data_IF_913692925904
#
_entry.id   IF_913692925904
#
_cell.length_a   1.000
_cell.length_b   1.000
_cell.length_c   1.000
_cell.angle_alpha   90.00
_cell.angle_beta   90.00
_cell.angle_gamma   90.00
#
_symmetry.space_group_name_H-M   'P 1'
#
loop_
_entity.id
_entity.type
_entity.pdbx_description
1 polymer ?
#
# COMPACT_ATOMS: atom_id res chain seq x y z
N UNK A 1 9.36 -29.12 2.02
CA UNK A 1 7.50 -28.74 2.02
C UNK A 1 7.60 -28.07 3.38
N UNK A 2 8.24 -26.76 2.99
CA UNK A 2 7.81 -25.94 4.60
C UNK A 2 6.56 -25.41 4.53
N UNK A 3 6.23 -25.99 6.08
CA UNK A 3 4.93 -25.61 6.37
C UNK A 3 4.51 -23.82 6.96
N UNK A 4 3.28 -23.67 6.24
CA UNK A 4 2.73 -22.51 6.92
C UNK A 4 3.14 -22.24 8.58
N UNK A 5 3.36 -20.72 8.31
CA UNK A 5 3.47 -19.98 9.56
C UNK A 5 2.62 -18.72 8.99
N UNK A 6 1.20 -18.73 8.65
CA UNK A 6 0.35 -17.67 8.46
C UNK A 6 0.27 -17.25 10.06
N UNK A 7 1.01 -15.89 10.45
CA UNK A 7 0.95 -14.79 10.70
C UNK A 7 -0.59 -14.14 10.90
N UNK A 8 -1.63 -15.09 10.70
CA UNK A 8 -3.09 -14.98 10.81
C UNK A 8 -3.45 -13.40 11.84
N UNK A 9 -3.21 -12.00 11.63
CA UNK A 9 -4.36 -11.28 11.77
C UNK A 9 -4.88 -10.90 10.62
N UNK A 10 -6.41 -11.51 10.99
CA UNK A 10 -7.21 -11.58 10.10
C UNK A 10 -7.64 -10.02 10.44
N UNK A 11 -7.14 -9.17 9.05
CA UNK A 11 -7.25 -7.93 8.94
C UNK A 11 -8.75 -7.74 9.14
N UNK A 12 -9.54 -7.25 10.17
CA UNK A 12 -11.01 -6.80 10.00
C UNK A 12 -11.78 -5.67 9.02
N UNK A 13 -11.87 -6.32 7.66
CA UNK A 13 -12.24 -5.32 6.45
C UNK A 13 -13.65 -4.45 6.86
N UNK A 14 -13.57 -3.44 6.77
CA UNK A 14 -14.89 -2.74 6.53
C UNK A 14 -15.62 -3.03 5.59
N UNK A 15 -16.33 -2.29 5.73
CA UNK A 15 -17.60 -3.04 4.45
C UNK A 15 -17.47 -2.45 3.15
N UNK A 16 -16.50 -0.67 3.14
CA UNK A 16 -16.01 -0.38 2.12
C UNK A 16 -15.33 -1.39 1.43
N UNK A 17 -13.91 -1.87 2.30
CA UNK A 17 -12.76 -2.40 1.70
C UNK A 17 -13.57 -3.86 1.11
N UNK A 18 -14.40 -4.53 2.19
CA UNK A 18 -15.31 -5.77 1.11
C UNK A 18 -15.57 -5.45 -0.24
N UNK A 19 -16.11 -4.14 -0.63
CA UNK A 19 -17.10 -4.46 -2.07
C UNK A 19 -15.89 -3.59 -3.06
N UNK A 20 -15.42 -2.37 -2.26
CA UNK A 20 -13.19 -2.47 -3.41
C UNK A 20 -12.96 -3.83 -3.95
N UNK A 21 -12.56 -4.66 -3.13
CA UNK A 21 -12.10 -6.27 -3.69
C UNK A 21 -12.96 -6.69 -4.33
N UNK A 22 -14.27 -6.50 -3.98
CA UNK A 22 -15.41 -7.19 -5.49
C UNK A 22 -15.54 -6.64 -6.17
N UNK A 23 -15.07 -4.99 -6.78
CA UNK A 23 -15.19 -4.32 -7.85
C UNK A 23 -14.04 -4.90 -8.76
N UNK A 24 -12.87 -5.04 -8.23
CA UNK A 24 -11.54 -4.97 -8.75
C UNK A 24 -11.56 -6.59 -8.81
N UNK A 25 -11.86 -7.57 -8.50
CA UNK A 25 -12.35 -9.30 -9.00
C UNK A 25 -12.86 -8.66 -9.93
N UNK A 26 -13.57 -8.25 -10.41
CA UNK A 26 -14.82 -8.34 -11.77
C UNK A 26 -14.06 -7.68 -12.70
N UNK A 27 -13.26 -6.68 -12.76
CA UNK A 27 -12.64 -6.12 -13.41
C UNK A 27 -11.60 -7.24 -14.12
N UNK A 28 -10.50 -7.73 -13.35
CA UNK A 28 -9.63 -8.41 -13.10
C UNK A 28 -10.15 -9.70 -14.13
N UNK A 29 -11.42 -10.22 -13.98
CA UNK A 29 -11.98 -11.20 -14.33
C UNK A 29 -12.46 -10.92 -16.04
N UNK A 30 -12.62 -9.60 -16.08
CA UNK A 30 -12.97 -9.30 -17.60
C UNK A 30 -12.13 -8.55 -18.47
N UNK A 31 -11.06 -8.34 -18.39
CA UNK A 31 -9.61 -8.03 -18.56
C UNK A 31 -8.55 -9.17 -18.76
N UNK A 32 -8.24 -9.95 -19.34
CA UNK A 32 -7.07 -10.79 -18.97
C UNK A 32 -5.56 -9.65 -19.28
N UNK A 33 -6.05 -8.32 -19.50
CA UNK A 33 -4.32 -7.33 -19.82
C UNK A 33 -4.82 -6.33 -19.25
N UNK A 34 -4.95 -6.21 -18.06
CA UNK A 34 -5.46 -5.23 -16.88
C UNK A 34 -3.84 -4.51 -16.86
N UNK A 35 -3.37 -3.32 -17.56
CA UNK A 35 -1.96 -2.67 -16.87
C UNK A 35 -2.82 -2.02 -15.84
N UNK A 36 -3.19 -1.76 -14.51
CA UNK A 36 -3.93 -1.00 -13.70
C UNK A 36 -2.84 -0.21 -13.19
N UNK A 37 -2.51 1.19 -13.88
CA UNK A 37 -1.84 2.38 -13.08
C UNK A 37 -2.42 4.05 -13.30
N UNK A 38 -3.47 4.06 -13.65
CA UNK A 38 -4.34 4.99 -14.00
C UNK A 38 -4.44 5.90 -13.13
N UNK A 39 -5.06 5.29 -11.67
CA UNK A 39 -5.43 6.69 -10.48
C UNK A 39 -5.06 5.91 -9.24
N UNK A 40 -4.18 5.40 -8.78
CA UNK A 40 -3.54 5.51 -7.18
C UNK A 40 -2.31 5.94 -7.31
N UNK A 41 -2.41 6.79 -5.75
CA UNK A 41 -1.08 7.37 -5.40
C UNK A 41 -0.81 6.87 -4.23
N UNK A 42 0.76 6.91 -3.54
CA UNK A 42 0.28 6.89 -1.74
C UNK A 42 1.14 8.35 -1.63
N UNK A 43 0.48 8.32 -0.06
CA UNK A 43 0.47 9.59 0.18
C UNK A 43 1.78 9.11 1.82
N UNK A 44 2.93 9.19 1.89
CA UNK A 44 4.01 8.94 3.03
C UNK A 44 4.12 9.92 3.74
N UNK A 45 3.71 10.12 5.00
CA UNK A 45 4.06 11.36 6.78
C UNK A 45 4.96 10.11 7.36
N UNK A 46 5.53 11.22 8.01
CA UNK A 46 6.46 10.06 9.45
C UNK A 46 6.51 10.84 10.49
N UNK A 47 6.10 10.19 11.37
CA UNK A 47 6.01 10.57 13.00
C UNK A 47 7.21 10.37 14.07
N UNK A 48 8.47 11.76 14.00
CA UNK A 48 9.22 11.62 14.25
C UNK A 48 9.16 10.82 16.53
N UNK A 49 7.77 11.47 16.45
CA UNK A 49 7.91 11.14 18.06
C UNK A 49 7.98 9.71 18.36
N UNK A 50 6.94 9.29 18.37
CA UNK A 50 6.24 7.65 17.96
C UNK A 50 7.59 6.65 16.77
N UNK A 51 8.52 7.27 15.46
CA UNK A 51 8.91 6.99 14.63
C UNK A 51 8.83 5.92 13.94
N UNK A 52 7.46 6.37 13.41
CA UNK A 52 6.81 5.44 12.53
C UNK A 52 6.54 6.08 11.37
N UNK A 53 6.53 5.21 10.43
CA UNK A 53 5.99 6.13 8.66
C UNK A 53 4.50 5.27 8.84
N UNK A 54 3.84 6.50 8.40
CA UNK A 54 2.45 6.31 8.35
C UNK A 54 2.24 6.63 6.19
N UNK A 55 1.56 5.09 5.86
CA UNK A 55 1.37 5.04 4.04
C UNK A 55 -0.23 5.68 3.76
N UNK A 56 -0.74 6.20 3.27
CA UNK A 56 -1.82 6.21 3.00
C UNK A 56 -2.23 5.76 1.10
N UNK A 57 -2.28 4.39 1.08
CA UNK A 57 -2.95 4.37 -0.84
C UNK A 57 -3.91 4.77 -1.16
N UNK A 58 -4.35 6.14 -1.87
CA UNK A 58 -5.70 6.32 -2.44
C UNK A 58 -6.12 5.76 -3.83
N UNK A 59 -6.83 5.02 -3.77
CA UNK A 59 -7.08 4.40 -5.15
C UNK A 59 -8.86 4.90 -5.52
N UNK A 60 -9.21 4.27 -6.81
CA UNK A 60 -10.62 4.32 -7.09
C UNK A 60 -11.25 2.98 -7.66
N UNK A 61 -12.22 2.70 -7.76
CA UNK A 61 -12.80 1.61 -8.54
C UNK A 61 -13.42 1.94 -9.80
N UNK A 62 -13.61 0.85 -10.36
CA UNK A 62 -14.06 1.49 -11.70
C UNK A 62 -15.31 2.47 -12.08
N UNK A 63 -16.31 2.16 -10.89
CA UNK A 63 -16.86 3.24 -10.38
C UNK A 63 -16.73 4.54 -10.34
N UNK A 64 -15.67 5.08 -10.48
CA UNK A 64 -14.67 6.46 -9.80
C UNK A 64 -14.88 6.80 -8.30
N UNK A 65 -15.69 5.72 -7.59
CA UNK A 65 -15.56 5.87 -5.85
C UNK A 65 -13.90 5.24 -5.26
N UNK A 66 -13.95 6.76 -4.63
CA UNK A 66 -12.75 6.31 -3.85
C UNK A 66 -12.49 5.70 -2.58
N UNK A 67 -11.63 5.08 -2.20
CA UNK A 67 -10.94 4.38 -1.32
C UNK A 67 -9.68 4.80 -1.07
N UNK A 68 -9.60 4.53 0.79
CA UNK A 68 -8.15 5.00 1.09
C UNK A 68 -7.54 2.90 2.01
N UNK A 69 -5.89 3.05 1.64
CA UNK A 69 -6.30 1.79 2.81
C UNK A 69 -4.62 2.22 3.30
N UNK A 70 -4.79 2.04 4.74
CA UNK A 70 -3.78 2.93 5.66
C UNK A 70 -2.91 1.30 6.06
N UNK A 71 -1.62 1.63 5.76
CA UNK A 71 -0.37 0.94 6.35
C UNK A 71 0.32 1.84 7.59
N UNK A 72 1.22 1.35 8.62
CA UNK A 72 1.75 2.22 9.28
C UNK A 72 2.94 1.05 9.97
N UNK A 73 4.14 1.29 9.89
CA UNK A 73 5.46 0.77 10.43
C UNK A 73 6.64 1.42 10.94
N UNK A 74 7.68 0.69 11.47
CA UNK A 74 8.98 1.65 11.64
C UNK A 74 9.95 1.67 10.43
N UNK A 75 9.83 0.63 9.92
CA UNK A 75 10.97 0.45 8.54
C UNK A 75 10.33 0.48 7.10
N UNK A 76 10.90 0.88 6.55
CA UNK A 76 10.74 0.51 5.03
C UNK A 76 10.85 -0.68 4.57
N UNK A 77 11.14 -1.89 5.03
CA UNK A 77 10.78 -3.09 4.40
C UNK A 77 9.57 -3.72 5.04
N UNK A 78 9.61 -3.68 6.51
CA UNK A 78 7.88 -3.91 7.23
C UNK A 78 6.57 -3.31 6.33
N UNK A 79 6.94 -1.93 5.74
CA UNK A 79 5.79 -1.28 4.76
C UNK A 79 5.78 -2.09 3.45
N UNK A 80 7.09 -2.58 2.35
CA UNK A 80 7.15 -3.09 1.47
C UNK A 80 6.43 -4.14 1.57
N UNK A 81 6.78 -4.94 2.21
CA UNK A 81 6.76 -6.44 3.04
C UNK A 81 4.95 -6.56 3.31
N UNK A 82 4.20 -5.56 3.74
CA UNK A 82 2.95 -5.82 4.07
C UNK A 82 2.11 -4.98 2.75
N UNK A 83 2.60 -4.17 1.89
CA UNK A 83 2.07 -3.41 1.04
C UNK A 83 2.14 -4.51 -0.48
N UNK A 84 3.11 -4.66 -0.49
CA UNK A 84 2.87 -6.03 -1.82
C UNK A 84 2.97 -7.37 -1.06
N UNK A 85 2.25 -7.64 0.03
CA UNK A 85 1.75 -8.65 -0.01
C UNK A 85 0.17 -8.65 0.70
N UNK A 86 -0.18 -7.33 0.42
CA UNK A 86 -1.28 -7.23 1.46
C UNK A 86 -2.23 -7.82 0.47
N UNK A 87 -3.47 -8.27 0.05
CA UNK A 87 -4.16 -9.12 -0.76
C UNK A 87 -5.75 -7.90 -1.11
N UNK A 88 -5.40 -6.58 -0.24
CA UNK A 88 -6.18 -5.40 -0.21
C UNK A 88 -5.26 -4.04 -1.35
N UNK A 89 -4.37 -4.24 -1.57
CA UNK A 89 -3.22 -3.62 -2.47
C UNK A 89 -3.53 -4.64 -3.78
N UNK A 90 -4.96 -4.11 -4.42
CA UNK A 90 -5.11 -4.87 -5.98
C UNK A 90 -4.70 -3.82 -6.79
N UNK A 91 -3.77 -2.99 -7.03
CA UNK A 91 -2.79 -2.43 -7.92
C UNK A 91 -1.97 -2.94 -9.00
N UNK A 92 -1.54 -3.45 -9.78
CA UNK A 92 -0.60 -3.93 -10.67
C UNK A 92 0.44 -2.52 -10.47
N UNK A 93 1.07 -2.40 -9.61
CA UNK A 93 2.27 -1.49 -9.70
C UNK A 93 3.29 -2.02 -10.44
N UNK A 94 3.72 -0.89 -11.60
CA UNK A 94 4.52 -1.27 -12.38
C UNK A 94 5.85 -1.12 -11.59
N UNK A 95 7.00 -1.69 -11.88
CA UNK A 95 8.28 -1.70 -11.94
C UNK A 95 8.62 -0.16 -11.11
N UNK A 96 8.15 0.70 -12.01
CA UNK A 96 8.70 2.38 -11.60
C UNK A 96 7.99 2.99 -10.72
N UNK A 97 6.69 3.04 -10.56
CA UNK A 97 5.69 2.80 -9.02
C UNK A 97 6.15 2.08 -7.58
N UNK A 98 6.66 0.91 -8.21
CA UNK A 98 7.52 0.00 -6.83
C UNK A 98 8.80 0.83 -6.54
N UNK A 99 9.67 0.74 -7.78
CA UNK A 99 10.85 1.84 -7.14
C UNK A 99 10.73 3.28 -6.55
N UNK A 100 9.69 3.62 -7.04
CA UNK A 100 9.21 5.37 -6.84
C UNK A 100 8.80 4.83 -5.15
N UNK A 101 8.05 4.12 -4.88
CA UNK A 101 7.70 3.84 -3.71
C UNK A 101 8.62 3.13 -2.39
N UNK A 102 9.60 2.38 -2.98
CA UNK A 102 10.09 1.61 -1.99
C UNK A 102 11.53 3.06 -1.99
N UNK A 103 11.51 4.15 -2.66
CA UNK A 103 12.33 5.26 -2.54
C UNK A 103 12.00 6.07 -1.72
N UNK A 104 10.76 6.34 -1.49
CA UNK A 104 10.25 6.94 -0.59
C UNK A 104 10.04 6.89 0.97
N UNK A 105 9.52 5.11 1.13
CA UNK A 105 9.76 4.70 1.35
C UNK A 105 11.08 4.55 2.79
N UNK A 106 12.10 4.03 2.26
CA UNK A 106 13.51 4.73 2.40
C UNK A 106 14.00 6.02 2.76
N UNK A 107 13.77 6.96 2.26
CA UNK A 107 14.17 8.41 2.31
C UNK A 107 12.79 8.79 3.96
N UNK A 108 11.80 8.66 4.24
CA UNK A 108 10.75 8.86 5.10
C UNK A 108 11.40 7.68 6.39
N UNK A 109 11.96 6.45 6.41
CA UNK A 109 12.73 5.57 8.16
C UNK A 109 14.41 6.86 7.86
N UNK A 110 14.94 7.31 6.83
CA UNK A 110 16.10 8.42 7.64
C UNK A 110 15.64 9.29 7.64
N UNK A 111 14.63 9.72 7.59
CA UNK A 111 13.97 11.01 8.03
C UNK A 111 13.68 11.21 9.79
N UNK A 112 13.21 9.89 9.65
CA UNK A 112 12.87 9.08 11.33
C UNK A 112 14.72 9.56 12.10
N UNK A 113 15.42 8.05 11.22
CA UNK A 113 16.29 8.07 12.13
C UNK A 113 17.59 9.11 12.02
N UNK A 114 17.44 10.10 11.39
CA UNK A 114 17.99 11.64 10.99
C UNK A 114 17.51 12.28 12.43
N UNK A 115 16.07 12.70 12.59
CA UNK A 115 15.77 13.47 13.23
C UNK A 115 14.75 14.89 12.23
N UNK A 116 15.24 14.25 10.84
CA UNK A 116 14.47 15.56 9.78
C UNK A 116 12.76 15.29 9.17
N UNK A 117 12.65 15.99 8.90
CA UNK A 117 11.55 16.52 7.84
C UNK A 117 11.58 16.06 6.87
N UNK A 118 10.69 14.94 6.59
CA UNK A 118 10.78 14.33 5.09
C UNK A 118 9.48 14.76 4.38
N UNK A 119 10.02 14.63 3.31
CA UNK A 119 9.13 15.90 1.87
C UNK A 119 8.69 14.84 1.04
N UNK A 120 7.76 14.11 0.51
CA UNK A 120 7.53 13.29 -0.48
C UNK A 120 7.51 14.58 -1.68
N UNK A 121 8.26 13.88 -2.77
CA UNK A 121 8.58 14.66 -4.06
C UNK A 121 7.34 14.81 -5.13
#
# INVERSE_FOLDING_TARGET
MYRNMFLNSSLRLNNKQKQYLKDILILNQISHKLSLDSRSYFLITINIFDQFIDVEEICYNSTGQLYSIFFKDKTAKALCHTIFNSQHVNILLSNQHVAYLARELVKSELGILLSQQYIQD
#
